data_IF_767791394996
#
_entry.id   IF_767791394996
#
_cell.length_a   1.000
_cell.length_b   1.000
_cell.length_c   1.000
_cell.angle_alpha   90.00
_cell.angle_beta   90.00
_cell.angle_gamma   90.00
#
_symmetry.space_group_name_H-M   'P 1'
#
loop_
_entity.id
_entity.type
_entity.pdbx_description
1 polymer ?
#
# COMPACT_ATOMS: atom_id res chain seq x y z
N UNK A 1 20.44 13.84 -7.45
CA UNK A 1 19.20 14.67 -7.03
C UNK A 1 18.36 13.89 -7.50
N UNK A 2 17.49 13.20 -6.99
CA UNK A 2 16.11 12.66 -7.51
C UNK A 2 15.11 13.21 -7.80
N UNK A 3 13.98 13.32 -8.96
CA UNK A 3 12.84 14.12 -8.93
C UNK A 3 11.97 13.13 -9.39
N UNK A 4 10.89 13.19 -8.38
CA UNK A 4 9.68 12.37 -8.68
C UNK A 4 8.83 13.22 -8.93
N UNK A 5 8.16 13.50 -10.16
CA UNK A 5 7.18 13.93 -10.43
C UNK A 5 5.32 13.50 -10.27
N UNK A 6 4.86 14.99 -9.32
CA UNK A 6 4.11 14.15 -8.23
C UNK A 6 2.70 14.89 -9.30
N UNK A 7 2.73 15.58 -9.90
CA UNK A 7 1.83 16.16 -10.81
C UNK A 7 0.36 16.72 -10.35
N UNK A 8 -0.33 16.72 -10.37
CA UNK A 8 -1.11 17.39 -9.00
C UNK A 8 -1.85 16.48 -8.07
N UNK A 9 -1.56 15.48 -8.23
CA UNK A 9 -1.63 14.52 -7.02
C UNK A 9 -0.66 14.70 -5.66
N UNK A 10 -1.12 14.45 -4.89
CA UNK A 10 -0.15 14.60 -3.61
C UNK A 10 0.69 13.56 -2.88
N UNK A 11 0.28 12.20 -3.84
CA UNK A 11 1.07 11.17 -4.02
C UNK A 11 1.13 10.28 -5.41
N UNK A 12 2.21 9.26 -5.30
CA UNK A 12 2.46 8.76 -6.59
C UNK A 12 2.68 6.86 -5.87
N UNK A 13 2.10 6.15 -6.94
CA UNK A 13 2.42 4.56 -6.60
C UNK A 13 3.76 4.16 -7.60
N UNK A 14 4.52 3.79 -6.55
CA UNK A 14 5.67 3.12 -7.21
C UNK A 14 5.44 1.65 -7.28
N UNK A 15 5.12 0.86 -6.68
CA UNK A 15 4.99 -0.46 -6.51
C UNK A 15 3.60 -0.63 -5.97
N UNK A 16 2.96 -1.77 -6.97
CA UNK A 16 1.51 -2.57 -6.68
C UNK A 16 1.83 -3.95 -7.08
N UNK A 17 0.92 -4.38 -6.30
CA UNK A 17 1.41 -6.30 -5.91
C UNK A 17 0.19 -6.62 -5.28
N UNK A 18 -0.03 -8.07 -5.41
CA UNK A 18 -0.55 -9.24 -4.69
C UNK A 18 0.37 -9.88 -3.85
N UNK A 19 0.03 -9.48 -2.78
CA UNK A 19 1.38 -10.19 -1.55
C UNK A 19 1.70 -11.86 -1.44
N UNK A 20 1.03 -12.53 -2.12
CA UNK A 20 1.35 -13.92 -2.00
C UNK A 20 0.04 -14.87 -2.53
N UNK A 21 0.17 -16.29 -2.89
CA UNK A 21 -0.97 -16.89 -2.73
C UNK A 21 -1.66 -17.04 -1.73
N UNK A 22 -1.07 -17.27 -0.81
CA UNK A 22 -1.77 -17.17 0.97
C UNK A 22 -2.47 -15.86 0.60
N UNK A 23 -2.32 -14.63 0.54
CA UNK A 23 -2.64 -13.40 0.49
C UNK A 23 -3.11 -12.48 -0.91
N UNK A 24 -3.44 -13.57 -1.55
CA UNK A 24 -4.56 -13.68 -2.94
C UNK A 24 -5.48 -12.13 -2.81
N UNK A 25 -6.36 -11.85 -2.21
CA UNK A 25 -6.98 -10.95 -2.36
C UNK A 25 -6.73 -9.89 -1.74
N UNK A 26 -5.51 -9.86 -1.15
CA UNK A 26 -4.67 -8.62 -0.60
C UNK A 26 -4.07 -8.15 -1.35
N UNK A 27 -3.94 -6.82 -1.62
CA UNK A 27 -3.03 -5.89 -3.03
C UNK A 27 -2.14 -5.05 -1.53
N UNK A 28 -0.99 -5.50 -1.85
CA UNK A 28 -0.17 -3.98 -1.05
C UNK A 28 0.31 -3.38 -2.46
N UNK A 29 0.01 -1.92 -1.80
CA UNK A 29 0.11 -0.79 -2.53
C UNK A 29 1.11 0.20 -1.78
N UNK A 30 2.73 0.44 -2.08
CA UNK A 30 3.25 1.52 -1.69
C UNK A 30 3.71 2.84 -2.56
N UNK A 31 3.02 4.14 -1.51
CA UNK A 31 3.42 5.37 -2.50
C UNK A 31 4.17 6.29 -1.66
N UNK A 32 4.51 7.47 -2.26
CA UNK A 32 5.26 8.16 -1.99
C UNK A 32 4.44 9.54 -1.78
N UNK A 33 4.39 9.81 -0.71
CA UNK A 33 3.37 11.34 -0.77
C UNK A 33 5.05 12.21 -0.48
N UNK A 34 3.99 13.69 -0.66
CA UNK A 34 4.32 14.80 -0.38
C UNK A 34 3.72 15.46 0.31
N UNK A 35 4.72 15.71 1.84
CA UNK A 35 4.05 16.53 2.94
C UNK A 35 4.84 17.58 2.83
N UNK A 36 4.21 18.18 3.85
CA UNK A 36 5.05 20.13 3.71
C UNK A 36 6.33 20.52 3.94
N UNK A 37 6.58 21.36 4.06
CA UNK A 37 8.24 22.09 3.82
C UNK A 37 9.11 20.55 2.93
N UNK A 38 8.98 20.56 1.79
CA UNK A 38 9.71 19.72 0.94
C UNK A 38 10.27 18.34 1.39
N UNK A 39 8.87 17.82 2.52
CA UNK A 39 9.28 16.72 3.06
C UNK A 39 8.71 15.49 2.31
N UNK A 40 8.78 13.56 2.33
CA UNK A 40 7.90 13.44 1.91
C UNK A 40 8.01 11.83 3.18
N UNK A 41 6.69 11.74 2.90
CA UNK A 41 6.39 10.29 3.47
C UNK A 41 6.23 8.99 2.61
N UNK A 42 6.45 7.60 3.41
CA UNK A 42 6.14 6.44 2.21
C UNK A 42 4.59 6.40 2.92
N UNK A 43 3.66 6.09 2.35
CA UNK A 43 2.74 5.46 2.56
C UNK A 43 2.45 3.75 2.03
N UNK A 44 2.28 2.74 3.35
CA UNK A 44 2.29 1.60 2.02
C UNK A 44 0.36 1.23 2.85
N UNK A 45 -0.17 0.66 1.60
CA UNK A 45 -2.03 0.43 2.02
C UNK A 45 -1.61 -1.14 1.45
N UNK A 46 -2.77 -1.86 2.53
CA UNK A 46 -3.17 -3.48 1.93
C UNK A 46 -4.43 -3.38 2.03
N UNK A 47 -4.94 -3.52 0.53
CA UNK A 47 -6.28 -3.11 0.67
C UNK A 47 -6.68 -4.54 -0.12
N UNK A 48 -8.12 -4.77 0.32
CA UNK A 48 -8.91 -6.01 -0.48
C UNK A 48 -8.98 -5.52 -2.30
N UNK A 49 -8.52 -6.71 -3.41
CA UNK A 49 -8.75 -6.62 -4.29
C UNK A 49 -9.69 -5.83 -4.99
N UNK A 50 -10.91 -5.48 -4.47
CA UNK A 50 -11.72 -5.25 -4.91
C UNK A 50 -11.98 -3.67 -4.45
N UNK A 51 -10.67 -3.16 -3.33
CA UNK A 51 -11.01 -2.11 -2.69
C UNK A 51 -9.94 -1.05 -3.22
N UNK A 52 -8.71 -1.77 -3.85
CA UNK A 52 -7.81 -0.66 -4.16
C UNK A 52 -8.07 0.87 -4.49
N UNK A 53 -7.43 1.25 -3.79
CA UNK A 53 -7.10 3.06 -4.04
C UNK A 53 -8.51 3.45 -3.53
N UNK A 54 -9.35 2.85 -2.88
CA UNK A 54 -10.44 3.39 -1.89
C UNK A 54 -10.32 3.98 -0.40
N UNK A 55 -9.17 3.83 -0.59
CA UNK A 55 -8.55 4.11 1.01
C UNK A 55 -9.54 2.93 2.06
N UNK A 56 -9.69 2.32 1.70
CA UNK A 56 -10.45 0.51 2.34
C UNK A 56 -9.19 -0.43 2.89
N UNK A 57 -8.85 -0.27 3.72
CA UNK A 57 -7.45 -1.48 4.14
C UNK A 57 -6.82 -0.87 5.62
N UNK A 58 -5.58 -0.99 5.69
CA UNK A 58 -4.64 -1.10 6.69
C UNK A 58 -3.61 -0.23 5.76
N UNK A 59 -3.52 1.13 6.25
CA UNK A 59 -2.59 2.43 5.83
C UNK A 59 -1.37 2.27 7.04
N UNK A 60 -0.28 2.15 6.44
CA UNK A 60 1.10 2.49 7.37
C UNK A 60 1.65 3.72 6.77
N UNK A 61 2.11 4.66 7.53
CA UNK A 61 2.69 5.86 7.06
C UNK A 61 4.21 6.13 7.30
N UNK A 62 5.07 6.38 7.37
CA UNK A 62 6.23 6.76 7.62
C UNK A 62 6.27 8.37 8.39
N UNK A 63 7.41 8.61 9.22
CA UNK A 63 7.88 10.02 9.45
C UNK A 63 8.37 10.49 8.21
N UNK A 64 8.11 11.82 8.42
CA UNK A 64 8.71 12.49 7.18
C UNK A 64 9.93 12.07 7.14
N UNK A 65 10.38 12.35 5.83
CA UNK A 65 11.66 12.26 5.88
C UNK A 65 12.38 13.36 5.02
N UNK A 66 13.80 13.21 3.78
CA UNK A 66 14.06 13.60 2.67
C UNK A 66 13.92 12.49 1.53
N UNK A 67 14.01 12.94 0.39
CA UNK A 67 13.97 12.06 -1.25
C UNK A 67 14.45 10.63 -0.90
N UNK A 68 16.01 11.19 -1.07
CA UNK A 68 17.49 10.38 -1.42
C UNK A 68 17.26 9.38 -0.15
N UNK A 69 16.22 9.54 1.31
CA UNK A 69 16.43 8.83 2.36
C UNK A 69 15.15 7.58 1.70
N UNK A 70 14.17 8.24 1.14
CA UNK A 70 12.53 7.50 0.86
C UNK A 70 13.43 6.37 -0.58
N UNK A 71 13.93 6.84 -1.45
CA UNK A 71 14.69 6.16 -2.22
C UNK A 71 15.38 5.08 -2.10
N UNK A 72 16.33 5.33 -1.16
CA UNK A 72 17.49 4.36 -0.73
C UNK A 72 16.29 2.76 0.26
N UNK A 73 15.58 3.24 0.82
CA UNK A 73 14.57 2.46 1.84
C UNK A 73 14.18 1.92 1.32
N UNK A 74 13.46 2.29 -0.12
CA UNK A 74 12.36 1.05 -1.19
C UNK A 74 13.52 0.91 -1.72
N UNK A 75 14.71 1.17 -2.48
CA UNK A 75 15.23 0.53 -3.72
C UNK A 75 15.94 -0.82 -2.79
N UNK A 76 16.37 -0.46 -1.19
CA UNK A 76 16.55 -1.92 -0.67
C UNK A 76 15.57 -3.01 -0.48
N UNK A 77 14.31 -2.59 -0.23
CA UNK A 77 13.11 -2.74 0.16
C UNK A 77 12.23 -3.46 -0.94
N UNK A 78 12.46 -3.41 -1.98
CA UNK A 78 12.26 -3.77 -3.40
C UNK A 78 12.96 -4.13 -4.08
N UNK A 79 14.24 -4.51 -3.84
CA UNK A 79 15.48 -4.72 -4.61
C UNK A 79 15.10 -4.34 -6.30
N UNK A 80 14.62 -3.03 -6.25
CA UNK A 80 14.36 -2.19 -7.45
C UNK A 80 14.83 -1.03 -7.34
N UNK A 81 16.06 -0.42 -8.48
CA UNK A 81 16.34 0.90 -8.49
C UNK A 81 15.25 1.61 -8.60
N UNK A 82 15.37 3.15 -8.64
CA UNK A 82 14.01 4.03 -8.86
C UNK A 82 13.97 4.28 -10.36
N UNK A 83 15.06 3.66 -11.36
CA UNK A 83 14.84 3.39 -12.77
C UNK A 83 14.14 2.58 -13.08
N UNK A 84 13.80 1.60 -12.14
CA UNK A 84 12.70 0.25 -12.70
C UNK A 84 11.45 0.66 -11.69
N UNK A 85 11.28 1.58 -11.23
CA UNK A 85 9.50 1.60 -10.38
C UNK A 85 8.18 1.98 -11.69
N UNK A 86 7.39 0.80 -11.12
CA UNK A 86 6.80 1.38 -12.06
C UNK A 86 5.88 2.08 -11.26
N UNK A 87 5.53 3.47 -12.02
CA UNK A 87 5.01 4.58 -11.56
C UNK A 87 3.63 4.63 -11.93
N UNK A 88 2.67 3.63 -11.13
CA UNK A 88 1.28 3.54 -11.18
C UNK A 88 0.54 5.01 -11.24
N UNK A 89 -0.19 5.39 -12.50
CA UNK A 89 -0.81 6.36 -12.35
C UNK A 89 -2.31 6.17 -11.93
N UNK A 90 -2.57 6.69 -11.14
CA UNK A 90 -3.68 6.48 -10.49
C UNK A 90 -5.38 5.47 -11.32
N UNK A 91 -4.92 5.39 -12.63
CA UNK A 91 -6.24 5.10 -13.37
C UNK A 91 -6.55 3.19 -14.15
N UNK A 92 -4.77 2.81 -13.86
CA UNK A 92 -4.59 1.90 -15.18
C UNK A 92 -5.22 0.44 -14.32
N UNK A 93 -5.57 0.31 -12.86
CA UNK A 93 -5.79 -1.36 -12.82
C UNK A 93 -7.69 -1.18 -13.25
N UNK A 94 -7.98 -1.50 -14.54
CA UNK A 94 -8.66 -1.89 -14.93
C UNK A 94 -9.67 -2.81 -13.78
N UNK A 95 -10.89 -2.04 -13.65
CA UNK A 95 -11.50 -2.94 -12.41
C UNK A 95 -11.81 -4.63 -13.25
N UNK A 96 -11.47 -4.95 -14.51
CA UNK A 96 -11.59 -5.86 -15.37
C UNK A 96 -10.86 -7.07 -14.66
N UNK A 97 -9.48 -6.70 -13.72
CA UNK A 97 -8.51 -7.32 -13.59
C UNK A 97 -8.57 -8.41 -12.13
N UNK A 98 -9.60 -7.98 -11.19
CA UNK A 98 -9.71 -9.14 -10.03
C UNK A 98 -11.11 -9.48 -10.09
N UNK A 99 -11.49 -11.00 -10.54
CA UNK A 99 -12.44 -11.61 -10.43
C UNK A 99 -13.05 -11.31 -9.26
N UNK A 100 -14.55 -11.71 -9.26
CA UNK A 100 -15.52 -11.46 -8.30
C UNK A 100 -14.80 -11.99 -6.78
N UNK A 101 -14.54 -11.19 -5.71
CA UNK A 101 -14.57 -12.10 -4.69
C UNK A 101 -14.81 -13.17 -4.15
N UNK A 102 -14.56 -14.38 -3.66
CA UNK A 102 -14.95 -15.11 -3.16
C UNK A 102 -15.12 -14.43 -1.50
N UNK A 103 -15.94 -13.84 -1.09
CA UNK A 103 -16.10 -13.43 -0.06
C UNK A 103 -15.95 -14.44 1.41
N UNK A 104 -15.69 -15.56 1.18
CA UNK A 104 -15.32 -16.55 2.16
C UNK A 104 -13.63 -16.75 2.29
N UNK A 105 -13.68 -16.84 1.15
CA UNK A 105 -11.70 -16.43 0.86
C UNK A 105 -11.11 -15.09 1.50
N UNK A 106 -11.74 -14.25 1.27
CA UNK A 106 -11.50 -12.61 1.71
C UNK A 106 -11.41 -12.68 3.43
N UNK A 107 -12.55 -13.21 3.64
CA UNK A 107 -12.26 -12.97 5.29
C UNK A 107 -11.69 -14.25 5.71
N UNK A 108 -11.35 -15.10 5.18
CA UNK A 108 -10.20 -15.99 6.06
C UNK A 108 -8.89 -15.32 5.79
N UNK A 109 -8.67 -14.76 4.72
CA UNK A 109 -7.39 -14.08 4.21
C UNK A 109 -7.27 -12.80 5.07
N UNK A 110 -8.26 -11.59 5.33
CA UNK A 110 -8.51 -10.40 6.68
C UNK A 110 -7.72 -10.96 7.90
N UNK A 111 -8.47 -12.68 8.19
CA UNK A 111 -8.02 -13.14 9.71
C UNK A 111 -6.26 -13.51 9.77
N UNK A 112 -5.86 -14.37 8.59
CA UNK A 112 -4.58 -14.64 8.20
C UNK A 112 -3.54 -13.67 8.54
N UNK A 113 -4.13 -12.54 7.55
CA UNK A 113 -3.49 -11.23 7.48
C UNK A 113 -3.36 -10.17 8.83
N UNK A 114 -4.13 -10.26 9.20
CA UNK A 114 -4.37 -9.71 11.03
C UNK A 114 -3.53 -10.86 11.77
N UNK A 115 -3.77 -11.43 11.70
CA UNK A 115 -3.01 -12.61 12.60
C UNK A 115 -1.62 -12.69 12.50
N UNK A 116 -1.11 -13.30 11.21
CA UNK A 116 0.20 -14.01 10.84
C UNK A 116 0.88 -12.93 10.79
N UNK A 117 0.61 -12.16 9.86
CA UNK A 117 1.17 -10.66 9.01
C UNK A 117 1.16 -9.57 9.95
N UNK A 118 0.89 -9.93 11.25
CA UNK A 118 0.19 -8.65 12.07
C UNK A 118 -0.37 -7.00 11.80
N UNK A 119 -1.25 -7.80 10.74
CA UNK A 119 -2.11 -6.75 9.78
C UNK A 119 -0.93 -5.99 9.10
N UNK A 120 0.37 -6.71 8.32
CA UNK A 120 0.87 -5.99 7.49
C UNK A 120 2.28 -5.65 8.15
N UNK A 121 2.35 -5.34 9.20
CA UNK A 121 3.63 -5.17 10.19
C UNK A 121 4.71 -5.72 9.72
N UNK A 122 5.49 -6.94 9.61
CA UNK A 122 5.76 -7.69 9.11
C UNK A 122 6.16 -7.84 7.45
N UNK A 123 5.56 -6.89 7.01
CA UNK A 123 5.56 -6.80 5.26
C UNK A 123 6.35 -5.27 5.31
N UNK A 124 6.43 -4.13 5.89
CA UNK A 124 7.41 -3.08 5.61
C UNK A 124 8.82 -3.04 5.74
N UNK A 125 9.54 -2.21 4.92
CA UNK A 125 10.65 -2.10 4.78
C UNK A 125 11.03 -1.09 5.86
N UNK A 126 12.38 -2.02 6.46
CA UNK A 126 12.93 -1.45 7.92
C UNK A 126 12.98 0.11 7.87
N UNK A 127 12.60 0.59 8.50
CA UNK A 127 12.04 1.98 8.76
C UNK A 127 12.99 2.70 9.97
N UNK A 128 13.93 4.12 9.99
CA UNK A 128 14.05 4.60 10.54
C UNK A 128 12.69 5.58 11.53
N UNK A 129 12.08 4.82 12.57
CA UNK A 129 11.79 5.54 13.64
C UNK A 129 10.08 5.75 13.48
N UNK A 130 9.27 4.90 14.26
CA UNK A 130 8.07 5.19 14.46
C UNK A 130 7.08 5.76 13.25
N UNK A 131 6.15 4.73 13.00
CA UNK A 131 4.86 5.02 11.98
C UNK A 131 3.59 5.04 12.82
N UNK A 132 2.43 5.72 11.94
CA UNK A 132 1.31 5.67 12.64
C UNK A 132 0.45 4.64 11.92
N UNK A 133 0.23 3.89 12.89
CA UNK A 133 -1.07 2.63 12.00
C UNK A 133 -2.09 2.78 12.61
N UNK A 134 -2.80 2.65 11.11
CA UNK A 134 -4.60 3.36 10.74
C UNK A 134 -5.18 2.04 10.10
N UNK A 135 -5.98 0.73 10.62
CA UNK A 135 -6.87 0.99 10.09
C UNK A 135 -7.99 1.45 9.62
N UNK A 136 -8.73 1.41 8.13
CA UNK A 136 -9.55 2.57 7.88
C UNK A 136 -10.82 1.35 7.74
N UNK A 137 -11.84 2.26 8.32
CA UNK A 137 -13.00 0.93 8.22
C UNK A 137 -13.61 1.10 6.86
N UNK A 138 -13.29 -0.77 6.77
CA UNK A 138 -13.74 -1.07 5.64
C UNK A 138 -15.65 -0.82 5.41
N UNK A 139 -15.25 -0.25 4.09
CA UNK A 139 -16.85 -0.06 3.04
C UNK A 139 -17.49 -1.56 3.14
N UNK A 140 -16.05 -2.71 2.57
CA UNK A 140 -16.67 -3.78 2.64
C UNK A 140 -17.23 -4.73 3.10
N UNK A 141 -16.72 -4.55 4.74
CA UNK A 141 -17.88 -5.28 5.95
C UNK A 141 -19.24 -4.56 5.62
N UNK A 142 -19.43 -3.80 5.68
CA UNK A 142 -21.04 -3.17 5.19
C UNK A 142 -21.83 -3.62 4.12
N UNK A 143 -20.80 -3.36 3.25
CA UNK A 143 -21.22 -4.37 1.77
C UNK A 143 -21.92 -5.68 1.89
N UNK A 144 -21.08 -6.50 2.83
CA UNK A 144 -21.66 -7.69 2.72
C UNK A 144 -22.09 -8.32 4.19
N UNK A 145 -22.28 -7.23 5.12
CA UNK A 145 -23.29 -7.47 6.28
C UNK A 145 -22.36 -8.42 7.70
N UNK A 146 -20.76 -8.05 7.51
CA UNK A 146 -20.20 -8.64 7.92
C UNK A 146 -19.81 -7.72 9.46
N UNK A 147 -20.18 -5.99 9.79
CA UNK A 147 -20.71 -5.82 10.61
C UNK A 147 -22.04 -4.71 10.55
#
# INVERSE_FOLDING_TARGET
>A
MHRINFSSAHSVCIHRDIISNELSEIVKSIYIENSDNEKYTIAIEFDPTEMVGQGDGWIWNSTPTNLDNIVKILENHTNKKISEWDFVIFDNISEASFNETDNSKALIQDEIFEKKYDSGHLLLPDLLGYAEWKKMPYTYRKKYGLI
#
